data_IF_494511826094
#
_entry.id   IF_494511826094
#
_cell.length_a   1.000
_cell.length_b   1.000
_cell.length_c   1.000
_cell.angle_alpha   90.00
_cell.angle_beta   90.00
_cell.angle_gamma   90.00
#
_symmetry.space_group_name_H-M   'P 1'
#
loop_
_entity.id
_entity.type
_entity.pdbx_description
1 polymer ?
#
# COMPACT_ATOMS: atom_id res chain seq x y z
N UNK A 1 -11.29 3.68 15.96
CA UNK A 1 -10.92 3.12 15.48
C UNK A 1 -9.88 2.99 15.57
N UNK A 2 -8.86 1.61 16.40
CA UNK A 2 -7.68 1.74 16.29
C UNK A 2 -6.59 1.92 15.38
N UNK A 3 -5.57 2.95 15.51
CA UNK A 3 -5.01 2.89 14.17
C UNK A 3 -4.19 1.91 14.54
N UNK A 4 -4.26 1.15 13.31
CA UNK A 4 -3.51 -0.51 13.18
C UNK A 4 -1.73 0.31 12.59
N UNK A 5 -1.04 0.13 13.37
CA UNK A 5 0.60 0.21 12.82
C UNK A 5 0.82 -1.11 11.87
N UNK A 6 1.52 -0.45 10.54
CA UNK A 6 2.10 -1.30 9.76
C UNK A 6 3.30 -2.20 9.85
N UNK A 7 3.36 -3.36 9.98
CA UNK A 7 4.60 -4.12 10.46
C UNK A 7 4.84 -3.90 8.37
N UNK A 8 5.78 -2.85 7.89
CA UNK A 8 6.21 -2.41 6.36
C UNK A 8 6.75 -3.99 6.14
N UNK A 9 8.19 -4.62 6.93
CA UNK A 9 8.68 -5.96 6.38
C UNK A 9 7.77 -7.10 6.32
N UNK A 10 7.24 -7.69 7.21
CA UNK A 10 5.79 -8.32 7.30
C UNK A 10 5.12 -7.93 5.73
N UNK A 11 4.74 -7.04 5.63
CA UNK A 11 3.83 -6.70 4.66
C UNK A 11 4.41 -7.30 3.13
N UNK A 12 5.42 -6.82 3.07
CA UNK A 12 6.40 -6.40 1.82
C UNK A 12 6.46 -7.91 1.62
N UNK A 13 6.98 -8.55 2.11
CA UNK A 13 7.23 -9.96 1.86
C UNK A 13 6.56 -11.08 1.64
N UNK A 14 5.02 -10.90 2.84
CA UNK A 14 3.73 -11.54 2.07
C UNK A 14 3.18 -10.88 1.11
N UNK A 15 3.16 -9.90 0.51
CA UNK A 15 2.99 -9.12 -0.71
C UNK A 15 3.69 -9.46 -1.98
N UNK A 16 5.20 -10.04 -2.07
CA UNK A 16 6.12 -10.05 -2.50
C UNK A 16 5.29 -11.75 -2.80
N UNK A 17 5.41 -12.75 -2.26
CA UNK A 17 5.21 -13.99 -1.90
C UNK A 17 3.34 -13.89 -2.56
N UNK A 18 2.53 -13.47 -2.68
CA UNK A 18 1.06 -13.35 -3.33
C UNK A 18 1.22 -13.31 -4.51
N UNK A 19 1.86 -12.30 -4.69
CA UNK A 19 2.23 -11.77 -6.16
C UNK A 19 3.00 -12.38 -6.85
N UNK A 20 4.04 -13.35 -6.63
CA UNK A 20 5.25 -13.94 -7.43
C UNK A 20 6.20 -13.59 -7.48
N UNK A 21 6.65 -12.01 -7.06
CA UNK A 21 7.32 -11.34 -7.39
C UNK A 21 8.58 -11.55 -6.63
N UNK A 22 9.73 -11.65 -7.71
CA UNK A 22 11.08 -12.12 -7.65
C UNK A 22 11.69 -11.08 -6.69
N UNK A 23 11.44 -10.45 -5.34
CA UNK A 23 12.51 -9.28 -4.51
C UNK A 23 13.37 -10.10 -4.33
N UNK A 24 14.73 -9.87 -5.06
CA UNK A 24 15.93 -10.11 -4.81
C UNK A 24 16.05 -9.60 -3.40
N UNK A 25 17.18 -10.41 -2.55
CA UNK A 25 17.85 -9.63 -1.27
C UNK A 25 17.86 -7.97 -1.20
N UNK A 26 18.89 -7.73 -2.08
CA UNK A 26 19.37 -6.85 -2.87
C UNK A 26 18.84 -5.32 -3.19
N UNK A 27 17.08 -5.48 -3.34
CA UNK A 27 15.74 -4.46 -3.08
C UNK A 27 15.08 -4.74 -2.30
N UNK A 28 15.09 -5.96 -1.48
CA UNK A 28 14.59 -5.65 -0.42
C UNK A 28 14.29 -4.75 0.32
N UNK A 29 15.41 -4.13 1.22
CA UNK A 29 15.79 -2.94 2.48
C UNK A 29 14.93 -1.51 1.64
N UNK A 30 15.38 -1.42 0.13
CA UNK A 30 15.04 -0.24 -0.42
C UNK A 30 13.13 -0.24 -0.49
N UNK A 31 13.03 -1.47 -0.71
CA UNK A 31 11.42 -1.72 -1.37
C UNK A 31 10.78 -1.55 0.06
N UNK A 32 10.93 -2.22 1.02
CA UNK A 32 10.68 -1.81 2.76
C UNK A 32 10.66 -0.11 2.92
N UNK A 33 11.87 0.40 3.04
CA UNK A 33 11.66 1.76 3.19
C UNK A 33 10.71 2.61 2.01
N UNK A 34 10.53 2.45 0.65
CA UNK A 34 9.57 3.30 -0.07
C UNK A 34 8.54 2.62 0.48
N UNK A 35 8.08 1.61 0.79
CA UNK A 35 6.63 1.55 0.74
C UNK A 35 6.15 1.87 2.29
N UNK A 36 7.36 2.20 3.56
CA UNK A 36 6.98 2.67 4.71
C UNK A 36 6.70 4.14 4.44
N UNK A 37 7.40 5.41 3.61
CA UNK A 37 7.17 5.97 2.94
C UNK A 37 5.51 6.40 2.51
N UNK A 38 5.01 5.72 1.03
CA UNK A 38 3.94 5.89 0.85
C UNK A 38 3.07 5.00 1.53
N UNK A 39 2.93 4.15 2.80
CA UNK A 39 1.96 4.25 3.99
C UNK A 39 1.71 5.26 4.24
N UNK A 40 3.46 6.20 5.09
CA UNK A 40 3.06 7.30 5.66
C UNK A 40 2.24 8.65 5.35
N UNK A 41 1.91 8.89 3.84
CA UNK A 41 1.41 9.65 2.75
C UNK A 41 0.01 9.14 2.81
N UNK A 42 -0.38 7.84 2.32
CA UNK A 42 -1.66 7.23 2.29
C UNK A 42 -2.52 7.18 3.90
N UNK A 43 -2.05 6.85 4.92
CA UNK A 43 -2.44 7.13 5.60
C UNK A 43 -3.69 8.69 6.18
N UNK A 44 -2.78 9.19 5.51
CA UNK A 44 -3.46 10.69 5.61
C UNK A 44 -4.80 11.01 4.96
N UNK A 45 -5.12 9.91 3.83
CA UNK A 45 -5.97 10.12 2.90
C UNK A 45 -7.49 8.78 3.31
N UNK A 46 -6.49 8.11 4.24
CA UNK A 46 -7.28 6.94 4.44
C UNK A 46 -8.11 7.24 5.68
N UNK A 47 -8.14 7.80 6.64
CA UNK A 47 -8.60 8.53 7.79
C UNK A 47 -10.08 8.59 7.46
N UNK A 48 -10.58 9.76 6.07
CA UNK A 48 -11.30 9.93 5.73
C UNK A 48 -12.41 8.76 5.39
N UNK A 49 -13.98 9.06 5.83
CA UNK A 49 -14.96 7.79 5.26
C UNK A 49 -15.21 8.42 3.83
N UNK A 50 -15.36 7.24 3.10
CA UNK A 50 -15.83 7.57 1.26
C UNK A 50 -17.46 7.40 1.33
N UNK A 51 -18.21 8.03 0.50
CA UNK A 51 -19.24 7.74 0.51
C UNK A 51 -19.88 6.31 -0.85
N UNK A 52 -20.47 5.74 -0.33
CA UNK A 52 -20.91 4.28 -0.78
C UNK A 52 -21.23 4.74 -2.86
N UNK A 53 -21.46 6.00 -2.95
CA UNK A 53 -21.86 6.30 -4.45
C UNK A 53 -20.59 7.47 -4.55
N UNK A 54 -19.21 6.75 -4.23
CA UNK A 54 -18.18 7.92 -5.14
C UNK A 54 -17.81 6.68 -6.21
N UNK A 55 -17.63 8.01 -7.44
CA UNK A 55 -17.61 6.41 -8.33
C UNK A 55 -15.90 6.91 -8.79
N UNK A 56 -15.28 5.90 -8.88
CA UNK A 56 -13.63 6.03 -9.09
C UNK A 56 -13.35 7.14 -10.25
N UNK A 57 -12.73 8.10 -10.08
CA UNK A 57 -12.49 9.28 -11.75
C UNK A 57 -11.21 8.17 -12.41
N UNK A 58 -11.16 8.25 -13.63
CA UNK A 58 -11.84 9.16 -14.34
C UNK A 58 -12.99 7.89 -15.61
N UNK A 59 -14.19 8.15 -15.96
CA UNK A 59 -14.71 7.62 -16.77
C UNK A 59 -13.61 7.14 -18.23
N UNK A 60 -13.77 6.23 -18.32
CA UNK A 60 -13.23 5.46 -20.00
C UNK A 60 -13.91 5.78 -21.07
N UNK A 61 -13.26 6.41 -21.59
CA UNK A 61 -14.05 6.60 -22.97
C UNK A 61 -13.23 6.04 -23.77
N UNK A 62 -14.25 5.26 -24.95
CA UNK A 62 -13.49 4.32 -25.81
C UNK A 62 -13.17 5.00 -27.00
#
# INVERSE_FOLDING_TARGET
MTKKTLETANYVEAMGQLLDLDLKPEHLPGVINNFAKIYAIASLVTEFSLPDDIAAAPVFEP
#
